data_IF_375909524004
#
_entry.id   IF_375909524004
#
_cell.length_a   1.000
_cell.length_b   1.000
_cell.length_c   1.000
_cell.angle_alpha   90.00
_cell.angle_beta   90.00
_cell.angle_gamma   90.00
#
_symmetry.space_group_name_H-M   'P 1'
#
loop_
_entity.id
_entity.type
_entity.pdbx_description
1 polymer ?
#
# COMPACT_ATOMS: atom_id res chain seq x y z
N UNK A 1 1.36 -7.90 -4.45
CA UNK A 1 0.21 -7.04 -3.79
C UNK A 1 -0.29 -6.10 -4.42
N UNK A 2 -1.57 -6.10 -4.63
CA UNK A 2 -2.16 -4.42 -5.74
C UNK A 2 -2.05 -3.45 -4.57
N UNK A 3 -2.27 -2.28 -5.36
CA UNK A 3 -1.62 -0.74 -4.94
C UNK A 3 -2.96 -0.03 -5.52
N UNK A 4 -3.09 0.61 -4.27
CA UNK A 4 -4.16 2.01 -4.63
C UNK A 4 -3.39 3.40 -4.76
N UNK A 5 -4.02 4.76 -5.07
CA UNK A 5 -3.49 5.91 -4.60
C UNK A 5 -4.21 6.63 -3.64
N UNK A 6 -3.82 7.80 -3.38
CA UNK A 6 -4.71 8.48 -2.18
C UNK A 6 -6.19 8.69 -2.28
N UNK A 7 -6.63 8.66 -3.35
CA UNK A 7 -8.09 8.82 -3.41
C UNK A 7 -8.24 6.92 -3.66
N UNK A 8 -7.72 6.24 -2.97
CA UNK A 8 -8.47 4.66 -3.03
C UNK A 8 -9.14 4.42 -4.17
N UNK A 9 -8.35 4.72 -5.27
CA UNK A 9 -8.51 3.83 -6.62
C UNK A 9 -7.57 2.77 -6.87
N UNK A 10 -7.43 1.61 -7.23
CA UNK A 10 -6.70 0.62 -7.98
C UNK A 10 -5.93 0.97 -8.98
N UNK A 11 -4.07 1.12 -8.82
CA UNK A 11 -3.20 1.77 -9.42
C UNK A 11 -2.83 0.03 -10.58
N UNK A 12 -2.41 -1.48 -9.65
CA UNK A 12 -1.45 -2.21 -10.14
C UNK A 12 -0.99 -3.19 -9.43
N UNK A 13 -0.41 -4.04 -9.89
CA UNK A 13 -0.12 -5.31 -8.76
C UNK A 13 1.64 -5.15 -9.04
N UNK A 14 2.38 -5.00 -7.71
CA UNK A 14 3.80 -5.48 -7.85
C UNK A 14 4.13 -6.64 -8.07
N UNK A 15 4.97 -6.74 -8.88
CA UNK A 15 5.28 -7.32 -9.64
C UNK A 15 6.82 -8.26 -8.80
N UNK A 16 7.86 -7.26 -8.22
CA UNK A 16 8.57 -7.37 -8.02
C UNK A 16 9.76 -6.42 -7.43
N UNK A 17 10.13 -6.52 -6.46
CA UNK A 17 10.99 -5.27 -6.07
C UNK A 17 12.45 -5.73 -6.59
N UNK A 18 13.50 -4.63 -7.15
CA UNK A 18 14.73 -5.08 -7.45
C UNK A 18 15.93 -3.70 -6.17
N UNK A 19 16.90 -4.06 -5.87
CA UNK A 19 17.79 -3.02 -5.17
C UNK A 19 19.03 -3.17 -5.59
N UNK A 20 19.62 -2.64 -6.46
CA UNK A 20 20.74 -2.60 -7.02
C UNK A 20 21.52 -3.58 -7.98
N UNK A 21 20.43 -3.98 -8.99
CA UNK A 21 20.64 -5.01 -9.64
C UNK A 21 19.77 -6.93 -8.98
N UNK A 22 19.87 -6.27 -7.74
CA UNK A 22 19.69 -7.68 -6.99
C UNK A 22 17.87 -7.82 -6.63
N UNK A 23 17.27 -9.03 -6.99
CA UNK A 23 15.54 -9.43 -6.45
C UNK A 23 15.56 -9.24 -4.89
N UNK A 24 14.97 -8.52 -4.61
CA UNK A 24 14.27 -8.83 -2.92
C UNK A 24 13.14 -9.12 -2.41
N UNK A 25 12.50 -9.55 -1.56
CA UNK A 25 11.03 -9.98 -1.17
C UNK A 25 10.56 -8.76 -0.39
N UNK A 26 11.36 -8.00 0.10
CA UNK A 26 10.77 -6.93 1.10
C UNK A 26 11.98 -5.23 1.21
N UNK A 27 11.58 -4.53 1.09
CA UNK A 27 12.21 -2.99 1.31
C UNK A 27 11.74 -2.49 2.32
N UNK A 28 12.54 -2.22 3.24
CA UNK A 28 12.44 -1.32 4.47
C UNK A 28 12.26 0.09 4.55
N UNK A 29 11.53 1.20 4.97
CA UNK A 29 11.48 2.12 5.34
C UNK A 29 12.72 2.76 4.94
N UNK A 30 13.09 3.92 4.08
CA UNK A 30 13.98 4.42 3.35
C UNK A 30 15.00 3.88 2.68
N UNK A 31 14.69 2.88 1.73
CA UNK A 31 14.97 2.38 0.65
C UNK A 31 14.92 2.92 -0.36
N UNK A 32 15.64 3.12 -1.43
CA UNK A 32 15.24 3.31 -2.73
C UNK A 32 15.45 2.27 -3.59
N UNK A 33 13.84 1.83 -4.28
CA UNK A 33 14.22 0.34 -4.37
C UNK A 33 13.63 0.66 -5.89
N UNK A 34 13.96 -0.14 -7.30
CA UNK A 34 13.45 -0.28 -8.41
C UNK A 34 11.76 -1.37 -7.91
N UNK A 35 10.64 -0.67 -8.43
CA UNK A 35 9.97 -1.73 -7.89
C UNK A 35 8.97 -2.10 -9.75
N UNK A 36 8.74 -3.08 -10.05
CA UNK A 36 7.88 -3.43 -11.15
C UNK A 36 6.58 -3.68 -10.90
N UNK A 37 5.67 -2.81 -11.56
CA UNK A 37 4.26 -2.72 -10.91
C UNK A 37 3.47 -3.50 -12.17
N UNK A 38 2.69 -3.65 -12.43
CA UNK A 38 1.91 -4.31 -13.92
C UNK A 38 0.67 -3.72 -13.76
N UNK A 39 -0.12 -3.02 -14.88
CA UNK A 39 -1.21 -2.33 -14.97
C UNK A 39 -1.28 -1.38 -15.20
N UNK A 40 -0.22 -0.22 -14.22
CA UNK A 40 -0.37 1.32 -14.99
C UNK A 40 0.76 1.71 -16.00
N UNK A 41 0.33 2.88 -16.47
CA UNK A 41 1.69 3.50 -17.46
C UNK A 41 1.93 4.87 -16.23
N UNK A 42 3.07 4.88 -16.24
CA UNK A 42 3.65 6.45 -15.71
C UNK A 42 3.83 7.69 -16.74
N UNK A 43 3.06 8.77 -16.38
CA UNK A 43 2.39 9.69 -16.84
C UNK A 43 1.25 9.79 -17.18
N UNK A 44 0.36 8.82 -16.83
CA UNK A 44 -1.09 8.26 -17.28
C UNK A 44 -1.87 7.86 -16.49
N UNK A 45 -1.71 6.58 -15.87
CA UNK A 45 -2.79 6.70 -14.32
C UNK A 45 -1.29 6.77 -13.05
N UNK A 46 -0.32 7.15 -13.12
CA UNK A 46 0.60 7.35 -12.16
C UNK A 46 1.77 7.98 -12.60
N UNK A 47 2.21 9.39 -11.46
CA UNK A 47 3.39 10.00 -12.42
C UNK A 47 3.82 10.17 -10.83
N UNK A 48 5.34 10.65 -11.52
CA UNK A 48 6.58 10.80 -10.57
C UNK A 48 6.36 11.82 -9.53
N UNK A 49 6.48 10.92 -8.50
CA UNK A 49 6.02 11.96 -6.95
C UNK A 49 4.80 11.23 -6.38
N UNK A 50 3.98 10.34 -6.60
CA UNK A 50 2.47 9.90 -6.84
C UNK A 50 3.05 9.05 -5.05
N UNK A 51 2.34 9.33 -4.06
CA UNK A 51 2.61 8.30 -3.31
C UNK A 51 1.25 7.17 -3.66
N UNK A 52 1.63 5.89 -3.37
CA UNK A 52 1.30 4.61 -3.19
C UNK A 52 0.83 3.97 -2.34
N UNK A 53 -0.17 3.37 -2.10
CA UNK A 53 -0.62 2.59 -1.00
C UNK A 53 -0.79 1.11 -1.22
N UNK A 54 -0.76 0.21 -0.44
CA UNK A 54 -0.81 -1.10 -0.31
C UNK A 54 -2.68 -1.00 -0.38
N UNK A 55 -3.28 -2.13 -1.44
CA UNK A 55 -4.56 -2.23 -1.33
C UNK A 55 -5.11 -3.40 -0.37
N UNK A 56 -5.06 -2.65 0.80
CA UNK A 56 -5.35 -4.11 1.94
C UNK A 56 -6.67 -4.61 1.76
N UNK A 57 -6.96 -5.88 1.58
CA UNK A 57 -8.62 -6.62 1.69
C UNK A 57 -9.23 -5.95 2.97
N UNK A 58 -10.41 -5.63 2.60
CA UNK A 58 -11.05 -5.77 3.77
C UNK A 58 -11.39 -6.30 5.07
N UNK A 59 -11.14 -7.55 4.76
CA UNK A 59 -11.04 -8.76 5.84
C UNK A 59 -9.62 -8.96 6.61
N UNK A 60 -8.86 -8.48 5.99
CA UNK A 60 -7.50 -8.21 6.43
C UNK A 60 -7.17 -7.05 7.25
N UNK A 61 -7.92 -5.99 6.54
CA UNK A 61 -7.94 -4.67 7.65
C UNK A 61 -8.54 -4.78 9.09
N UNK A 62 -9.56 -5.54 9.09
CA UNK A 62 -10.67 -5.94 10.49
C UNK A 62 -9.53 -6.70 11.23
N UNK A 63 -9.05 -7.73 10.59
CA UNK A 63 -7.68 -8.58 11.79
C UNK A 63 -7.20 -7.71 12.42
N UNK A 64 -5.99 -6.90 11.49
CA UNK A 64 -5.29 -5.96 12.01
C UNK A 64 -5.69 -5.08 12.79
N UNK A 65 -6.75 -3.91 12.37
CA UNK A 65 -7.56 -3.36 13.68
C UNK A 65 -8.29 -3.82 14.60
N UNK A 66 -8.65 -5.06 14.82
CA UNK A 66 -8.90 -5.95 16.14
C UNK A 66 -8.19 -7.01 17.02
N UNK A 67 -6.89 -7.54 15.93
CA UNK A 67 -6.23 -8.76 16.77
C UNK A 67 -4.95 -8.47 16.30
N UNK A 68 -4.23 -7.38 15.51
CA UNK A 68 -2.83 -7.16 15.20
C UNK A 68 -2.21 -5.95 15.59
N UNK A 69 -2.94 -4.93 16.12
CA UNK A 69 -2.39 -3.56 15.97
C UNK A 69 -1.24 -3.39 17.19
N UNK A 70 -0.97 -4.55 18.05
CA UNK A 70 -0.18 -4.24 18.91
C UNK A 70 1.21 -5.05 18.32
N UNK A 71 1.27 -5.49 17.34
CA UNK A 71 1.99 -6.19 16.16
C UNK A 71 2.95 -5.01 15.53
N UNK A 72 2.14 -4.31 15.16
CA UNK A 72 2.97 -2.96 14.21
C UNK A 72 3.87 -1.94 14.78
N UNK A 73 4.71 -1.46 14.02
CA UNK A 73 5.30 -0.27 14.55
C UNK A 73 4.58 1.16 14.62
N UNK A 74 4.94 1.59 15.02
CA UNK A 74 4.24 3.00 14.83
C UNK A 74 4.09 3.57 14.13
N UNK A 75 5.16 3.50 12.71
CA UNK A 75 4.83 4.23 11.67
C UNK A 75 4.05 3.29 10.70
N UNK A 76 4.08 2.26 11.14
CA UNK A 76 3.20 0.99 10.46
C UNK A 76 1.83 1.54 10.60
N UNK A 77 1.42 1.79 11.74
CA UNK A 77 0.29 1.63 12.25
C UNK A 77 -0.31 3.11 11.50
N UNK A 78 0.48 4.28 11.78
CA UNK A 78 0.22 5.08 10.69
C UNK A 78 -0.17 5.00 9.59
N UNK A 79 0.53 4.21 8.73
CA UNK A 79 0.15 4.11 7.25
C UNK A 79 -1.01 3.08 7.36
N UNK A 80 -1.36 2.53 7.98
CA UNK A 80 -2.38 1.68 8.21
C UNK A 80 -4.08 2.56 8.57
N UNK A 81 -3.34 3.51 9.81
CA UNK A 81 -4.75 4.84 9.62
C UNK A 81 -4.75 5.55 8.27
N UNK A 82 -3.89 5.56 7.54
CA UNK A 82 -4.15 6.44 6.42
C UNK A 82 -5.06 5.87 5.27
N UNK A 83 -4.54 4.00 5.05
CA UNK A 83 -5.03 3.38 4.35
C UNK A 83 -6.83 3.59 4.73
N UNK A 84 -7.00 3.42 6.14
CA UNK A 84 -8.80 3.17 6.80
C UNK A 84 -8.98 4.37 6.31
N UNK A 85 -8.65 5.63 6.30
CA UNK A 85 -9.09 7.12 6.39
C UNK A 85 -9.18 6.99 4.78
N UNK A 86 -8.62 6.69 3.82
CA UNK A 86 -8.50 6.53 2.29
C UNK A 86 -9.76 5.82 2.15
N UNK A 87 -10.30 4.25 2.40
CA UNK A 87 -10.92 3.77 2.48
C UNK A 87 -12.54 3.84 3.01
N UNK A 88 -12.47 4.88 4.03
CA UNK A 88 -13.62 5.38 4.67
C UNK A 88 -14.37 6.45 4.04
N UNK A 89 -13.21 7.55 2.86
CA UNK A 89 -13.87 7.93 2.54
C UNK A 89 -14.96 8.16 1.52
N UNK A 90 -14.93 6.50 1.10
CA UNK A 90 -15.63 6.10 0.36
C UNK A 90 -17.51 5.21 0.84
N UNK A 91 -16.49 4.31 1.90
CA UNK A 91 -17.43 3.65 2.59
C UNK A 91 -17.01 3.41 4.77
N UNK A 92 -17.81 4.32 5.18
CA UNK A 92 -17.91 4.49 6.28
C UNK A 92 -17.81 3.94 7.26
N UNK A 93 -18.01 1.87 7.03
CA UNK A 93 -17.79 1.04 7.63
C UNK A 93 -16.83 -0.20 7.20
N UNK A 94 -16.39 0.55 6.03
CA UNK A 94 -15.27 -0.48 5.66
C UNK A 94 -14.15 -0.96 6.72
N UNK A 95 -13.82 -2.18 6.78
CA UNK A 95 -12.85 -3.01 7.84
C UNK A 95 -13.91 -3.18 9.03
N UNK A 96 -14.95 -2.73 9.38
CA UNK A 96 -15.18 -2.85 10.99
C UNK A 96 -15.78 -4.53 10.94
#
# INVERSE_FOLDING_TARGET
SELMNEKGVKVGVVRGIQDRGENISVAEKGREVAIAIDGPTVGRQIKEGDILYVDIPERHARIIENELQNALEDHELEVFREVLKIKREKDPFWGR
#
